data_IF_263658871577
#
_entry.id   IF_263658871577
#
_cell.length_a   1.000
_cell.length_b   1.000
_cell.length_c   1.000
_cell.angle_alpha   90.00
_cell.angle_beta   90.00
_cell.angle_gamma   90.00
#
_symmetry.space_group_name_H-M   'P 1'
#
loop_
_entity.id
_entity.type
_entity.pdbx_description
1 polymer ?
#
# COMPACT_ATOMS: atom_id res chain seq x y z
N UNK A 1 -5.14 -5.09 2.73
CA UNK A 1 -4.68 -4.70 2.01
C UNK A 1 -3.51 -3.54 2.89
N UNK A 2 -2.27 -3.78 2.62
CA UNK A 2 -1.28 -3.44 3.51
C UNK A 2 -0.66 -2.22 2.71
N UNK A 3 -0.12 -0.98 3.24
CA UNK A 3 0.24 -0.11 2.71
C UNK A 3 1.40 0.24 3.45
N UNK A 4 2.84 0.19 2.83
CA UNK A 4 4.02 0.73 3.28
C UNK A 4 4.37 2.18 3.34
N UNK A 5 3.59 3.46 2.27
CA UNK A 5 3.67 4.89 2.80
C UNK A 5 4.41 4.58 4.23
N UNK A 6 4.81 5.56 4.85
CA UNK A 6 5.55 6.22 6.06
C UNK A 6 6.27 5.01 6.58
N UNK A 7 6.78 3.91 5.90
CA UNK A 7 7.57 2.81 6.60
C UNK A 7 9.07 3.52 6.55
N UNK A 8 9.68 2.58 7.32
CA UNK A 8 11.47 2.42 6.91
C UNK A 8 11.69 1.70 6.03
N UNK A 9 12.72 1.95 5.22
CA UNK A 9 13.71 0.79 3.77
C UNK A 9 13.25 -0.43 3.98
N UNK A 10 13.98 -0.38 5.76
CA UNK A 10 14.10 -1.88 6.23
C UNK A 10 12.37 -2.46 6.73
N UNK A 11 11.33 -1.78 7.18
CA UNK A 11 9.99 -2.48 7.15
C UNK A 11 9.54 -2.70 5.55
N UNK A 12 10.18 -1.91 5.10
CA UNK A 12 9.59 -2.35 3.00
C UNK A 12 9.99 -4.04 2.79
N UNK A 13 11.03 -3.96 2.64
CA UNK A 13 12.11 -5.29 2.65
C UNK A 13 11.18 -6.38 3.35
N UNK A 14 11.03 -6.62 4.51
CA UNK A 14 10.37 -7.52 5.63
C UNK A 14 9.18 -7.47 5.11
N UNK A 15 8.47 -6.35 5.10
CA UNK A 15 7.09 -7.10 4.46
C UNK A 15 6.85 -7.42 2.82
N UNK A 16 7.68 -6.82 1.85
CA UNK A 16 7.79 -7.76 0.55
C UNK A 16 8.50 -9.36 0.66
N UNK A 17 9.30 -9.41 1.48
CA UNK A 17 9.30 -11.06 1.57
C UNK A 17 8.59 -12.04 2.70
N UNK A 18 7.15 -11.36 2.88
CA UNK A 18 6.94 -11.63 4.52
C UNK A 18 5.28 -11.80 3.63
N UNK A 19 4.72 -11.08 2.96
CA UNK A 19 3.19 -10.35 2.48
C UNK A 19 3.01 -11.62 1.23
N UNK A 20 2.31 -12.25 1.51
CA UNK A 20 1.54 -13.79 0.56
C UNK A 20 0.47 -12.75 -0.15
N UNK A 21 0.04 -11.40 -0.17
CA UNK A 21 -0.72 -10.98 -0.98
C UNK A 21 -0.15 -9.57 -1.54
N UNK A 22 -0.72 -8.84 -2.74
CA UNK A 22 -0.41 -7.75 -3.18
C UNK A 22 -0.20 -6.59 -2.41
N UNK A 23 1.15 -5.72 -2.41
CA UNK A 23 1.20 -4.20 -1.14
C UNK A 23 0.89 -3.14 -1.90
N UNK A 24 0.89 -2.05 -1.32
CA UNK A 24 1.06 -0.72 -2.07
C UNK A 24 1.64 -0.03 -1.20
N UNK A 25 2.33 1.21 -2.33
CA UNK A 25 2.78 2.51 -1.27
C UNK A 25 1.51 3.82 -2.04
N UNK A 26 0.45 4.33 -0.57
CA UNK A 26 -0.46 4.63 -1.02
C UNK A 26 -0.12 6.33 -1.65
N UNK A 27 1.21 6.69 -1.33
CA UNK A 27 1.48 7.97 -1.88
C UNK A 27 3.03 7.66 -1.53
N UNK A 28 3.99 7.44 -1.91
CA UNK A 28 5.36 7.55 -2.06
C UNK A 28 5.79 7.60 -3.20
N UNK A 29 7.15 7.97 -3.99
CA UNK A 29 8.03 8.33 -4.56
C UNK A 29 9.21 7.92 -4.94
N UNK A 30 9.96 8.18 -5.75
CA UNK A 30 11.36 7.08 -6.51
C UNK A 30 12.35 7.44 -5.59
N UNK A 31 13.19 7.16 -4.86
CA UNK A 31 14.82 7.50 -3.99
C UNK A 31 15.68 8.04 -5.08
N UNK A 32 15.63 7.41 -6.03
CA UNK A 32 16.97 7.04 -6.83
C UNK A 32 17.00 8.92 -7.93
N UNK A 33 15.55 9.39 -7.41
CA UNK A 33 15.23 10.51 -8.66
C UNK A 33 15.41 11.67 -7.55
N UNK A 34 14.62 11.87 -6.23
CA UNK A 34 14.41 12.57 -4.89
C UNK A 34 14.99 11.86 -3.31
N UNK A 35 16.18 11.93 -3.08
CA UNK A 35 16.79 11.26 -1.77
C UNK A 35 16.13 11.80 -0.65
N UNK A 36 15.05 11.28 -0.16
CA UNK A 36 13.91 11.24 0.90
C UNK A 36 13.66 10.01 1.42
N UNK A 37 13.68 9.72 2.65
CA UNK A 37 13.34 8.47 3.48
C UNK A 37 12.26 7.79 3.52
N UNK A 38 11.29 9.00 2.86
CA UNK A 38 10.17 8.44 2.17
C UNK A 38 9.99 8.28 1.01
N UNK A 39 10.71 8.13 0.50
CA UNK A 39 10.57 7.47 -1.22
C UNK A 39 10.96 5.91 -1.11
N UNK A 40 10.84 5.50 -2.43
CA UNK A 40 11.10 4.00 -2.21
C UNK A 40 12.54 3.64 -3.26
N UNK A 41 13.58 2.69 -2.28
CA UNK A 41 14.64 2.40 -3.16
C UNK A 41 14.49 1.59 -4.49
N UNK A 42 15.60 1.89 -5.23
CA UNK A 42 15.22 0.64 -6.54
C UNK A 42 15.29 -0.93 -6.26
N UNK A 43 15.95 -0.96 -5.31
CA UNK A 43 15.80 -2.53 -4.61
C UNK A 43 14.89 -3.06 -4.26
N UNK A 44 13.87 -1.99 -3.67
CA UNK A 44 12.39 -2.18 -2.94
C UNK A 44 11.21 -2.03 -4.35
N UNK A 45 11.83 -1.02 -5.04
CA UNK A 45 10.91 -1.45 -6.93
C UNK A 45 11.37 -2.49 -7.10
N UNK A 46 12.25 -3.19 -7.33
CA UNK A 46 12.37 -4.78 -7.99
C UNK A 46 11.61 -5.48 -6.89
N UNK A 47 11.82 -5.45 -6.04
CA UNK A 47 10.58 -6.31 -4.69
C UNK A 47 9.33 -6.31 -4.75
N UNK A 48 8.84 -4.98 -5.57
CA UNK A 48 7.01 -4.99 -5.54
C UNK A 48 6.86 -5.68 -6.54
N UNK A 49 7.78 -5.40 -7.85
CA UNK A 49 7.39 -6.28 -9.08
C UNK A 49 6.70 -7.76 -8.77
N UNK A 50 8.10 -8.60 -7.82
CA UNK A 50 7.87 -9.85 -7.61
C UNK A 50 6.35 -10.11 -6.68
N UNK A 51 6.27 -8.87 -5.86
CA UNK A 51 5.01 -9.15 -5.04
C UNK A 51 3.78 -8.85 -5.59
N UNK A 52 3.53 -8.50 -7.03
CA UNK A 52 2.63 -8.02 -7.64
C UNK A 52 2.05 -6.58 -7.02
N UNK A 53 2.65 -5.60 -6.24
CA UNK A 53 2.03 -4.79 -5.48
C UNK A 53 2.11 -3.56 -6.93
N UNK A 54 2.13 -2.52 -6.42
CA UNK A 54 1.81 -0.80 -6.35
C UNK A 54 2.63 0.27 -6.16
N UNK A 55 3.30 0.90 -6.90
CA UNK A 55 4.05 2.40 -6.06
C UNK A 55 2.67 3.50 -6.67
N UNK A 56 1.91 4.46 -5.79
CA UNK A 56 1.08 5.07 -6.13
C UNK A 56 2.34 6.53 -5.86
N UNK A 57 2.39 7.21 -7.37
CA UNK A 57 3.75 8.13 -7.31
C UNK A 57 3.08 9.46 -6.49
N UNK A 58 3.65 9.98 -5.76
CA UNK A 58 2.96 11.04 -4.75
C UNK A 58 3.18 12.34 -5.57
N UNK A 59 1.96 13.31 -5.50
CA UNK A 59 2.03 14.74 -5.75
C UNK A 59 2.42 15.97 -4.58
N UNK A 60 3.48 15.41 -3.42
CA UNK A 60 3.97 16.16 -2.79
C UNK A 60 5.32 16.83 -3.28
N UNK A 61 5.65 18.10 -2.85
CA UNK A 61 7.16 18.46 -4.01
C UNK A 61 7.85 18.16 -2.96
N UNK A 62 8.37 18.00 -2.02
CA UNK A 62 9.46 17.70 -1.27
C UNK A 62 9.57 16.25 -1.87
N UNK A 63 8.46 15.29 -2.42
CA UNK A 63 8.76 13.47 -2.33
C UNK A 63 9.38 13.62 -3.97
N UNK A 64 8.33 15.01 -5.02
CA UNK A 64 8.21 14.82 -6.26
C UNK A 64 10.14 15.77 -6.97
N UNK A 65 10.67 16.85 -6.12
CA UNK A 65 11.83 17.66 -7.05
C UNK A 65 12.92 17.98 -5.56
N UNK A 66 13.58 18.05 -5.80
CA UNK A 66 15.11 17.96 -4.48
C UNK A 66 15.00 19.15 -4.21
N UNK A 67 14.12 20.22 -5.16
CA UNK A 67 13.89 21.48 -4.59
C UNK A 67 12.64 21.82 -5.10
N UNK A 68 11.88 21.65 -3.63
CA UNK A 68 10.19 21.71 -3.96
C UNK A 68 9.57 22.83 -4.68
N UNK A 69 10.24 23.86 -4.67
CA UNK A 69 9.90 25.08 -5.88
C UNK A 69 9.56 24.95 -6.77
N UNK A 70 10.36 23.82 -7.11
CA UNK A 70 10.59 23.88 -8.76
C UNK A 70 9.45 22.67 -9.41
N UNK A 71 9.11 21.82 -8.07
CA UNK A 71 8.12 20.68 -8.83
C UNK A 71 7.25 20.97 -9.60
N UNK A 72 6.35 20.15 -10.69
CA UNK A 72 5.61 20.36 -11.54
C UNK A 72 5.07 19.02 -11.78
N UNK A 73 4.24 18.91 -12.81
CA UNK A 73 3.46 17.75 -13.70
C UNK A 73 4.72 16.62 -13.91
N UNK A 74 5.75 17.18 -15.06
CA UNK A 74 7.40 16.15 -15.49
C UNK A 74 7.72 15.65 -14.46
N UNK A 75 7.90 16.29 -13.12
CA UNK A 75 8.32 15.71 -12.72
C UNK A 75 7.62 14.46 -11.87
N UNK A 76 6.23 15.14 -11.78
CA UNK A 76 5.89 13.39 -11.43
C UNK A 76 5.56 12.00 -12.52
N UNK A 77 5.65 12.41 -13.97
CA UNK A 77 5.94 11.68 -14.50
C UNK A 77 7.04 10.74 -14.64
N UNK A 78 8.28 11.67 -14.47
CA UNK A 78 9.38 11.39 -14.12
C UNK A 78 9.62 9.93 -13.46
N UNK A 79 9.07 10.60 -12.33
CA UNK A 79 9.21 9.20 -11.23
C UNK A 79 7.88 8.16 -11.53
N UNK A 80 7.10 8.36 -12.22
CA UNK A 80 5.92 6.98 -13.36
C UNK A 80 6.69 6.50 -13.91
N UNK A 81 7.27 6.67 -15.02
CA UNK A 81 8.05 6.46 -16.23
C UNK A 81 9.77 5.71 -15.35
N UNK A 82 9.90 5.92 -14.27
CA UNK A 82 11.38 5.90 -13.36
C UNK A 82 10.88 4.08 -13.29
N UNK A 83 9.59 4.17 -12.33
CA UNK A 83 8.80 2.54 -12.03
C UNK A 83 8.32 1.53 -13.27
N UNK A 84 7.84 2.54 -14.29
CA UNK A 84 7.43 1.93 -15.53
C UNK A 84 8.76 0.89 -15.92
N UNK A 85 9.69 1.88 -16.62
CA UNK A 85 10.83 1.47 -16.72
C UNK A 85 11.92 0.44 -16.35
N UNK A 86 11.66 0.12 -15.23
CA UNK A 86 12.29 -0.94 -14.06
C UNK A 86 11.00 -1.98 -13.90
N UNK A 87 10.09 -2.01 -13.75
CA UNK A 87 9.23 -3.31 -13.43
C UNK A 87 7.41 -3.09 -14.37
N UNK A 88 7.51 -2.22 -15.41
CA UNK A 88 6.32 -2.01 -15.78
C UNK A 88 5.39 -1.30 -15.20
N UNK A 89 4.62 -0.63 -16.57
CA UNK A 89 3.20 -0.01 -16.21
C UNK A 89 2.38 -0.68 -15.46
N UNK A 90 1.82 -2.00 -15.02
CA UNK A 90 1.35 -2.53 -14.40
C UNK A 90 1.50 -2.55 -12.63
N UNK A 91 3.01 -1.39 -12.26
CA UNK A 91 2.94 -1.78 -11.10
C UNK A 91 2.72 0.00 -10.65
N UNK A 92 2.56 0.92 -11.62
CA UNK A 92 2.43 2.27 -11.33
C UNK A 92 0.85 2.86 -11.16
N UNK A 93 0.58 3.94 -10.11
CA UNK A 93 -0.70 4.78 -9.66
C UNK A 93 -0.17 6.18 -9.39
N UNK A 94 -1.35 6.76 -8.85
CA UNK A 94 -1.51 7.85 -8.54
C UNK A 94 -1.93 8.08 -7.11
N UNK A 95 -1.13 8.84 -6.42
CA UNK A 95 -1.31 8.88 -4.74
C UNK A 95 -1.01 10.07 -4.66
N UNK A 96 -1.93 11.01 -4.59
CA UNK A 96 -1.49 12.34 -4.27
C UNK A 96 -1.22 12.97 -2.89
N UNK A 97 -1.93 12.37 -2.10
CA UNK A 97 -1.73 12.61 -0.62
C UNK A 97 -2.31 14.64 -0.53
N UNK A 98 -3.51 15.20 -1.40
CA UNK A 98 -3.89 16.43 -1.03
C UNK A 98 -4.49 16.44 0.13
N UNK A 99 -4.26 17.76 1.11
CA UNK A 99 -4.86 18.46 2.32
C UNK A 99 -3.62 17.57 3.14
N UNK A 100 -2.52 17.11 2.59
CA UNK A 100 -1.19 16.13 3.36
C UNK A 100 -0.26 17.12 3.15
N UNK A 101 -0.07 18.18 2.30
CA UNK A 101 1.08 19.19 2.19
C UNK A 101 0.30 20.15 2.04
N UNK A 102 1.20 20.72 2.63
CA UNK A 102 0.72 23.11 2.35
C UNK A 102 0.74 23.37 1.46
N UNK A 103 1.79 23.15 0.21
CA UNK A 103 1.89 23.48 -1.48
C UNK A 103 1.63 22.08 -2.01
N UNK A 104 1.13 22.10 -3.52
CA UNK A 104 0.90 21.38 -4.24
C UNK A 104 1.84 21.44 -5.60
N UNK A 105 2.24 20.70 -6.21
CA UNK A 105 2.91 20.45 -7.33
C UNK A 105 2.44 21.46 -8.19
N UNK A 106 3.14 22.43 -9.25
CA UNK A 106 2.86 22.93 -10.02
C UNK A 106 2.06 22.34 -11.23
N UNK A 107 1.10 22.97 -11.46
CA UNK A 107 0.07 21.92 -12.68
C UNK A 107 -0.72 21.42 -12.19
N UNK A 108 -0.71 20.47 -11.09
CA UNK A 108 -1.46 19.90 -10.52
C UNK A 108 -1.79 20.53 -9.00
N UNK A 109 -1.61 21.92 -8.51
CA UNK A 109 -2.11 22.13 -7.34
C UNK A 109 -3.15 21.60 -6.45
N UNK A 110 -3.87 21.21 -6.64
CA UNK A 110 -5.55 20.63 -6.59
C UNK A 110 -6.20 19.27 -6.92
N UNK A 111 -6.84 18.64 -6.14
CA UNK A 111 -8.00 17.73 -7.13
C UNK A 111 -8.69 18.00 -8.36
N UNK A 112 -8.94 19.82 -8.95
CA UNK A 112 -9.56 19.79 -10.19
C UNK A 112 -8.06 20.15 -10.94
N UNK A 113 -7.37 19.43 -10.73
CA UNK A 113 -6.13 19.44 -12.08
C UNK A 113 -5.60 18.40 -12.27
N UNK A 114 -5.81 17.05 -11.98
CA UNK A 114 -5.61 15.86 -12.44
C UNK A 114 -5.52 15.79 -13.92
N UNK A 115 -6.60 16.51 -14.64
CA UNK A 115 -6.84 16.54 -15.86
C UNK A 115 -5.38 16.75 -16.51
N UNK A 116 -4.44 17.66 -16.41
CA UNK A 116 -3.61 18.63 -16.48
C UNK A 116 -2.10 16.93 -16.49
N UNK A 117 -2.25 16.29 -15.13
CA UNK A 117 -1.23 14.54 -14.85
C UNK A 117 -1.14 14.09 -16.18
N UNK A 118 -2.96 13.75 -16.49
CA UNK A 118 -3.22 12.85 -17.23
C UNK A 118 -3.13 13.88 -18.94
N UNK A 119 -2.63 14.61 -19.38
CA UNK A 119 -2.26 15.36 -20.23
C UNK A 119 -0.75 15.39 -20.24
N UNK A 120 0.03 15.52 -19.30
CA UNK A 120 0.94 15.67 -19.29
C UNK A 120 1.97 14.21 -19.35
N UNK A 121 1.19 12.80 -19.34
CA UNK A 121 1.41 11.39 -19.11
C UNK A 121 1.40 11.28 -21.18
N UNK A 122 0.28 11.56 -21.57
CA UNK A 122 -0.61 11.59 -23.23
C UNK A 122 0.69 12.58 -23.69
N UNK A 123 1.25 13.64 -23.26
CA UNK A 123 2.16 14.64 -24.56
C UNK A 123 3.81 13.73 -24.27
N UNK A 124 3.66 13.15 -23.16
CA UNK A 124 5.20 12.48 -23.05
C UNK A 124 5.08 11.01 -23.99
N UNK A 125 3.90 10.86 -24.55
CA UNK A 125 4.13 9.37 -25.51
C UNK A 125 3.85 8.04 -24.84
N UNK A 126 2.92 8.32 -23.50
CA UNK A 126 2.35 6.95 -22.60
C UNK A 126 1.11 6.87 -23.20
N UNK A 127 0.93 5.49 -23.75
CA UNK A 127 -0.58 5.07 -24.50
C UNK A 127 -1.45 5.13 -23.52
N UNK A 128 -2.69 5.06 -24.57
CA UNK A 128 -3.62 5.22 -23.21
C UNK A 128 -4.22 3.92 -22.84
N UNK A 129 -3.56 2.82 -23.13
CA UNK A 129 -3.67 1.73 -22.20
C UNK A 129 -2.98 1.87 -20.97
N UNK A 130 -1.49 2.42 -21.01
CA UNK A 130 -0.74 2.40 -19.88
C UNK A 130 -1.25 3.79 -19.04
N UNK A 131 -1.89 5.07 -19.27
CA UNK A 131 -2.72 5.47 -18.76
C UNK A 131 -3.79 5.46 -17.71
N UNK A 132 -4.58 4.56 -18.32
CA UNK A 132 -5.74 3.63 -17.96
C UNK A 132 -5.17 2.27 -17.06
N UNK A 133 -3.95 2.10 -17.05
CA UNK A 133 -3.33 1.75 -16.01
C UNK A 133 -2.94 2.31 -14.77
N UNK A 134 -2.46 3.13 -14.96
CA UNK A 134 -1.99 4.33 -14.05
C UNK A 134 -3.46 5.00 -13.26
N UNK A 135 -4.48 5.37 -13.97
CA UNK A 135 -6.08 5.87 -12.97
C UNK A 135 -6.35 5.30 -12.33
N UNK A 136 -6.11 4.16 -12.17
CA UNK A 136 -7.06 3.31 -11.58
C UNK A 136 -6.92 1.47 -11.95
N UNK A 137 -6.63 1.47 -12.80
CA UNK A 137 -6.71 -0.18 -13.63
C UNK A 137 -5.72 -1.14 -12.61
N UNK A 138 -4.50 -0.50 -12.09
CA UNK A 138 -3.75 -1.02 -11.59
C UNK A 138 -4.16 -1.51 -9.88
N UNK A 139 -4.51 -0.53 -8.99
CA UNK A 139 -5.57 -0.51 -8.14
C UNK A 139 -6.08 -1.56 -7.97
N UNK A 140 -7.31 -1.20 -9.34
CA UNK A 140 -8.37 -2.63 -8.62
C UNK A 140 -7.62 -3.90 -9.07
N UNK A 141 -6.95 -4.28 -9.88
CA UNK A 141 -6.21 -5.14 -9.99
C UNK A 141 -5.68 -5.80 -8.59
N UNK A 142 -4.91 -4.74 -7.62
CA UNK A 142 -4.05 -4.76 -6.53
C UNK A 142 -5.13 -5.54 -5.28
N UNK A 143 -6.68 -4.77 -5.87
CA UNK A 143 -7.65 -4.90 -4.38
C UNK A 143 -8.14 -6.41 -4.55
N UNK A 144 -8.55 -6.82 -6.08
CA UNK A 144 -8.67 -7.94 -6.77
C UNK A 144 -7.82 -9.37 -5.62
N UNK A 145 -6.51 -8.68 -6.28
CA UNK A 145 -5.53 -9.81 -5.29
C UNK A 145 -5.58 -9.89 -4.02
N UNK A 146 -5.45 -8.95 -3.28
CA UNK A 146 -5.94 -8.48 -2.17
C UNK A 146 -7.12 -9.76 -1.42
N UNK A 147 -8.11 -9.89 -2.32
CA UNK A 147 -9.18 -10.19 -1.81
C UNK A 147 -9.04 -12.08 -2.20
N UNK A 148 -8.75 -12.34 -3.35
CA UNK A 148 -7.85 -13.71 -3.89
C UNK A 148 -7.13 -14.01 -2.78
N UNK A 149 -5.98 -13.73 -2.29
CA UNK A 149 -5.50 -13.81 -0.35
C UNK A 149 -6.09 -14.17 0.10
N UNK A 150 -7.10 -12.95 0.90
CA UNK A 150 -7.93 -13.19 1.79
C UNK A 150 -9.12 -14.48 1.54
N UNK A 151 -9.71 -15.24 0.24
CA UNK A 151 -10.28 -16.15 0.60
C UNK A 151 -9.76 -17.33 0.87
N UNK A 152 -8.18 -17.41 0.28
CA UNK A 152 -7.62 -18.30 0.69
C UNK A 152 -7.30 -18.48 1.76
N UNK A 153 -6.96 -17.76 2.71
CA UNK A 153 -6.78 -17.50 4.04
C UNK A 153 -7.54 -18.05 5.30
N UNK A 154 -8.85 -18.11 4.53
CA UNK A 154 -10.20 -17.59 5.20
C UNK A 154 -10.21 -19.35 6.26
N UNK A 155 -9.80 -20.13 5.93
CA UNK A 155 -9.51 -21.30 6.98
C UNK A 155 -8.57 -21.59 7.96
N UNK A 156 -7.76 -20.65 7.85
CA UNK A 156 -6.52 -20.44 8.40
C UNK A 156 -7.13 -19.73 10.34
N UNK A 157 -6.57 -19.69 11.21
CA UNK A 157 -6.62 -19.39 12.40
C UNK A 157 -6.34 -17.45 12.60
N UNK A 158 -7.27 -16.98 13.05
CA UNK A 158 -7.24 -15.58 12.70
C UNK A 158 -6.00 -15.83 14.36
N UNK A 159 -5.11 -14.07 14.02
CA UNK A 159 -4.60 -13.66 15.50
C UNK A 159 -5.72 -13.04 16.55
N UNK A 160 -5.66 -13.61 17.45
CA UNK A 160 -6.27 -13.29 18.79
C UNK A 160 -5.49 -12.67 19.58
N UNK A 161 -5.78 -11.31 19.95
CA UNK A 161 -5.59 -10.48 20.75
C UNK A 161 -5.30 -10.95 22.40
N UNK A 162 -3.72 -11.10 23.42
CA UNK A 162 -3.68 -11.55 24.79
C UNK A 162 -4.84 -10.27 25.31
N UNK A 163 -5.56 -11.01 25.68
CA UNK A 163 -6.69 -10.49 26.77
C UNK A 163 -6.45 -10.74 28.56
N UNK A 164 -6.33 -9.65 29.24
CA UNK A 164 -5.89 -9.71 30.39
C UNK A 164 -7.39 -10.78 31.28
N UNK A 165 -7.01 -11.53 31.77
CA UNK A 165 -7.98 -12.61 32.56
C UNK A 165 -9.26 -11.81 33.10
N UNK A 166 -10.52 -12.22 33.09
CA UNK A 166 -11.36 -10.81 34.23
C UNK A 166 -12.04 -11.93 35.02
N UNK A 167 -11.72 -13.38 35.26
CA UNK A 167 -11.69 -13.74 36.44
C UNK A 167 -10.62 -14.68 36.86
N UNK A 168 -11.00 -14.70 38.30
CA UNK A 168 -9.64 -15.28 38.58
C UNK A 168 -10.28 -16.92 39.17
N UNK A 169 -9.29 -17.81 39.35
CA UNK A 169 -9.97 -19.07 39.22
C UNK A 169 -10.66 -19.54 40.52
N UNK A 170 -11.33 -19.13 41.53
CA UNK A 170 -11.77 -18.89 42.70
C UNK A 170 -13.52 -18.96 41.97
N UNK A 171 -13.31 -17.93 41.42
CA UNK A 171 -14.77 -17.47 40.70
C UNK A 171 -15.31 -18.75 39.48
N UNK A 172 -14.43 -18.60 38.39
CA UNK A 172 -14.61 -19.60 37.54
C UNK A 172 -15.21 -21.36 38.01
N UNK A 173 -14.46 -21.57 39.34
CA UNK A 173 -15.32 -22.71 39.97
C UNK A 173 -16.36 -22.55 40.35
N UNK A 174 -16.53 -21.19 40.94
CA UNK A 174 -17.89 -20.81 41.44
C UNK A 174 -18.91 -21.06 39.97
N UNK A 175 -18.88 -20.31 39.19
CA UNK A 175 -19.38 -20.54 37.78
C UNK A 175 -19.59 -22.02 37.44
N UNK A 176 -18.74 -23.28 37.42
CA UNK A 176 -18.69 -24.49 36.87
C UNK A 176 -19.73 -24.69 37.67
N UNK A 177 -19.31 -24.65 38.95
CA UNK A 177 -20.28 -25.46 40.11
C UNK A 177 -21.78 -25.47 39.74
N UNK A 178 -22.49 -24.23 39.14
CA UNK A 178 -23.54 -23.76 39.20
C UNK A 178 -24.03 -23.90 37.34
N UNK A 179 -23.20 -23.55 36.70
CA UNK A 179 -22.92 -24.32 35.05
C UNK A 179 -21.86 -25.43 34.78
N UNK A 180 -22.20 -26.19 35.13
CA UNK A 180 -21.19 -27.48 34.71
C UNK A 180 -20.73 -27.33 32.81
N UNK A 181 -21.41 -27.06 32.49
CA UNK A 181 -21.23 -26.81 30.62
C UNK A 181 -20.90 -24.94 30.30
N UNK A 182 -21.03 -24.17 30.82
CA UNK A 182 -20.49 -22.90 30.76
C UNK A 182 -19.27 -22.35 30.15
N UNK A 183 -17.83 -23.70 30.09
CA UNK A 183 -16.67 -23.31 29.80
C UNK A 183 -16.65 -24.57 28.88
N UNK A 184 -17.30 -25.21 28.51
CA UNK A 184 -17.20 -26.41 27.03
C UNK A 184 -16.54 -25.19 26.04
N UNK A 185 -15.41 -25.40 26.15
CA UNK A 185 -14.49 -24.41 24.66
C UNK A 185 -15.01 -25.12 23.41
N UNK A 186 -15.52 -24.02 22.50
CA UNK A 186 -15.73 -24.99 21.08
C UNK A 186 -14.54 -25.49 20.31
N UNK A 187 -13.32 -25.06 20.58
CA UNK A 187 -12.35 -25.73 19.61
C UNK A 187 -11.94 -27.34 20.14
N UNK A 188 -12.76 -27.84 20.83
CA UNK A 188 -12.15 -29.37 20.97
C UNK A 188 -13.06 -30.51 20.05
N UNK A 189 -14.17 -29.19 18.77
CA UNK A 189 -14.72 -29.97 18.04
C UNK A 189 -13.78 -30.25 16.68
N UNK A 190 -12.70 -30.10 16.08
CA UNK A 190 -12.17 -30.15 14.64
C UNK A 190 -10.52 -30.64 14.97
N UNK A 191 -10.38 -31.74 15.33
CA UNK A 191 -9.26 -32.45 15.01
C UNK A 191 -9.80 -33.98 14.94
N UNK A 192 -10.16 -34.38 13.45
CA UNK A 192 -10.42 -35.71 12.94
C UNK A 192 -9.83 -35.41 11.00
#
# INVERSE_FOLDING_TARGET
MIDLSHTSHKVMHEVLDLSVAPVLYTHSSCFALVPSARNVPDEVIEKVKHNGGLIMISLVPHLTHTNSSKANAHHVVDHMEHVADRIGFNHVGIGSDYDGMENGVVEVEDVSKLPNLVACMISRGMSEENVGKILGGNLIRVMEGVEVAAEQLRAESVLEDTVKPLWDEQFRDWVRSLYPNAEKDRRQGKRE
#
